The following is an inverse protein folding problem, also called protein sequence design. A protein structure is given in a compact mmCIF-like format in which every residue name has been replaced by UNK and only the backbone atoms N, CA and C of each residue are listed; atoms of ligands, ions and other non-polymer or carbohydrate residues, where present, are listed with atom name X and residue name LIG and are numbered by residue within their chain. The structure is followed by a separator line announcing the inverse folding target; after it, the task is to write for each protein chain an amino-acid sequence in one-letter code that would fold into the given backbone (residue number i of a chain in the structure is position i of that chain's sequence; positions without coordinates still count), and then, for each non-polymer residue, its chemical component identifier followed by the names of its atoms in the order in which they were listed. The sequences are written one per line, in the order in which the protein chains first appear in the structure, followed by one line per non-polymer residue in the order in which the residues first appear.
data_IF_630545370062
#
_entry.id   IF_630545370062
#
_cell.length_a   1.000
_cell.length_b   1.000
_cell.length_c   1.000
_cell.angle_alpha   90.00
_cell.angle_beta   90.00
_cell.angle_gamma   90.00
#
_symmetry.space_group_name_H-M   'P 1'
#
loop_
_entity.id
_entity.type
_entity.pdbx_description
1 polymer ?
#
# COMPACT_ATOMS: atom_id res chain seq x y z
N UNK A 1 -2.39 -31.66 20.88
CA UNK A 1 -2.36 -30.33 20.80
C UNK A 1 -3.50 -29.64 21.15
N UNK A 2 -4.35 -29.35 22.15
CA UNK A 2 -5.17 -28.43 22.32
C UNK A 2 -5.34 -26.93 21.87
N UNK A 3 -5.80 -26.34 21.07
CA UNK A 3 -6.02 -24.87 21.12
C UNK A 3 -6.13 -23.62 21.93
N UNK A 4 -4.67 -23.81 22.03
CA UNK A 4 -4.18 -22.37 22.80
C UNK A 4 -5.70 -21.14 22.58
N UNK A 5 -5.94 -20.73 24.15
CA UNK A 5 -7.32 -20.00 24.25
C UNK A 5 -6.34 -18.45 23.31
N UNK A 6 -7.46 -18.06 21.89
CA UNK A 6 -7.23 -16.76 21.63
C UNK A 6 -7.22 -15.67 22.46
N UNK A 7 -6.11 -14.70 23.47
CA UNK A 7 -6.32 -13.89 23.97
C UNK A 7 -6.99 -12.80 23.39
N UNK A 8 -7.23 -11.38 24.18
CA UNK A 8 -7.73 -10.19 23.26
C UNK A 8 -6.60 -9.26 22.99
N UNK A 9 -5.60 -9.79 23.52
CA UNK A 9 -4.41 -9.42 22.82
C UNK A 9 -3.88 -9.60 21.54
N UNK A 10 -3.56 -11.13 20.90
CA UNK A 10 -3.68 -11.81 19.59
C UNK A 10 -4.47 -11.02 19.06
N UNK A 11 -6.10 -10.68 19.30
CA UNK A 11 -7.32 -10.61 18.50
C UNK A 11 -6.65 -8.72 17.92
N UNK A 12 -6.52 -8.36 19.13
CA UNK A 12 -5.52 -6.75 18.47
C UNK A 12 -4.54 -6.84 17.63
N UNK A 13 -3.42 -7.82 17.84
CA UNK A 13 -2.22 -7.89 16.77
C UNK A 13 -2.73 -8.34 15.75
N UNK A 14 -3.61 -9.30 15.40
CA UNK A 14 -4.31 -9.88 13.61
C UNK A 14 -4.91 -8.37 13.20
N UNK A 15 -6.02 -7.72 13.64
CA UNK A 15 -6.68 -6.23 13.71
C UNK A 15 -5.69 -5.45 13.62
N UNK A 16 -4.46 -5.10 14.05
CA UNK A 16 -3.50 -4.37 13.09
C UNK A 16 -2.96 -4.77 12.32
N UNK A 17 -2.63 -5.63 12.12
CA UNK A 17 -1.96 -6.31 10.76
C UNK A 17 -2.91 -6.05 9.82
N UNK A 18 -4.27 -6.55 9.66
CA UNK A 18 -5.36 -6.57 9.20
C UNK A 18 -5.35 -4.97 8.46
N UNK A 19 -5.11 -3.91 9.38
CA UNK A 19 -5.54 -2.30 8.83
C UNK A 19 -3.91 -2.42 8.25
N UNK A 20 -3.02 -3.33 8.30
CA UNK A 20 -1.42 -2.56 7.47
C UNK A 20 -1.56 -2.78 5.78
N UNK A 21 -2.46 -4.13 5.76
CA UNK A 21 -3.02 -4.91 4.68
C UNK A 21 -3.95 -4.00 3.98
N UNK A 22 -4.72 -3.56 4.76
CA UNK A 22 -5.33 -2.99 3.65
C UNK A 22 -5.44 -0.95 3.53
N UNK A 23 -3.79 -0.67 4.20
CA UNK A 23 -3.05 0.14 3.83
C UNK A 23 -2.38 -0.01 2.74
N UNK A 24 -1.69 -1.25 2.69
CA UNK A 24 -0.75 -1.44 1.45
C UNK A 24 -1.85 -1.55 0.05
N UNK A 25 -3.25 -2.12 0.42
CA UNK A 25 -3.69 -2.31 -0.73
C UNK A 25 -4.19 -0.75 -1.36
N UNK A 26 -4.47 0.08 -0.62
CA UNK A 26 -4.88 1.06 -0.65
C UNK A 26 -3.88 2.51 -1.49
N UNK A 27 -2.59 2.35 -0.80
CA UNK A 27 -1.26 2.58 -1.34
C UNK A 27 -0.91 2.20 -2.72
N UNK A 28 -0.95 0.90 -3.12
CA UNK A 28 -0.65 0.49 -4.01
C UNK A 28 -1.76 0.47 -5.16
N UNK A 29 -3.03 0.83 -5.32
CA UNK A 29 -4.19 0.99 -6.21
C UNK A 29 -4.16 2.65 -6.46
N UNK A 30 -3.67 3.77 -5.33
CA UNK A 30 -3.00 4.67 -5.41
C UNK A 30 -2.23 5.29 -6.28
N UNK A 31 -1.17 4.49 -6.61
CA UNK A 31 0.23 4.42 -6.78
C UNK A 31 -0.40 4.10 -8.37
N UNK A 32 -0.84 3.22 -8.64
CA UNK A 32 -0.63 2.68 -9.93
C UNK A 32 -1.96 3.62 -10.36
N UNK A 33 -3.02 4.01 -10.02
CA UNK A 33 -4.10 5.18 -10.45
C UNK A 33 -2.98 6.47 -11.19
N UNK A 34 -2.23 7.02 -9.82
CA UNK A 34 -1.95 8.19 -10.31
C UNK A 34 -0.69 7.95 -11.36
N UNK A 35 -0.04 6.94 -11.28
CA UNK A 35 1.16 6.34 -12.21
C UNK A 35 0.37 6.40 -13.39
N UNK A 36 -0.87 5.51 -13.89
CA UNK A 36 -1.08 5.60 -15.09
C UNK A 36 -2.05 6.76 -15.52
N UNK A 37 -2.13 7.95 -14.65
CA UNK A 37 -2.74 9.00 -15.21
C UNK A 37 -1.47 9.92 -15.63
N UNK A 38 -0.43 9.92 -14.80
CA UNK A 38 0.64 11.25 -15.26
C UNK A 38 1.26 10.60 -16.85
N UNK A 39 1.19 9.09 -16.63
CA UNK A 39 2.45 8.12 -17.65
C UNK A 39 2.09 7.89 -18.78
N UNK A 40 0.71 7.99 -18.70
CA UNK A 40 -0.41 7.17 -20.09
C UNK A 40 -1.72 8.09 -20.48
N UNK A 41 -2.35 8.39 -19.07
CA UNK A 41 -3.69 8.56 -19.79
C UNK A 41 -3.73 10.45 -20.38
N UNK A 42 -2.56 11.10 -19.28
CA UNK A 42 -3.02 12.72 -19.55
C UNK A 42 -1.66 12.65 -20.86
N UNK A 43 -0.67 12.50 -21.20
CA UNK A 43 -0.27 12.21 -22.52
C UNK A 43 -0.87 11.75 -23.94
N UNK A 44 -1.40 10.38 -23.43
CA UNK A 44 -2.00 10.23 -24.68
C UNK A 44 -3.76 11.44 -25.14
N UNK A 45 -4.48 11.91 -23.89
CA UNK A 45 -5.54 13.31 -24.09
C UNK A 45 -5.11 14.49 -25.17
N UNK A 46 -3.54 14.39 -24.85
CA UNK A 46 -3.15 15.75 -25.02
C UNK A 46 -2.51 15.57 -26.71
N UNK A 47 -2.19 14.33 -26.85
CA UNK A 47 -1.40 13.85 -28.16
C UNK A 47 -2.84 13.80 -28.87
N UNK A 48 -4.09 13.18 -28.71
CA UNK A 48 -4.91 13.67 -29.55
C UNK A 48 -5.92 14.39 -29.72
N UNK A 49 -5.53 15.77 -28.50
CA UNK A 49 -5.92 16.95 -29.15
C UNK A 49 -7.11 17.08 -28.07
N UNK A 50 -7.48 15.96 -27.01
CA UNK A 50 -8.93 16.10 -26.46
C UNK A 50 -8.91 17.08 -25.44
N UNK A 51 -7.79 17.06 -24.74
CA UNK A 51 -7.61 18.27 -23.52
C UNK A 51 -6.75 19.49 -24.52
N UNK A 52 -6.36 20.69 -23.72
CA UNK A 52 -5.40 21.47 -24.06
C UNK A 52 -4.13 21.22 -23.13
N UNK A 53 -2.53 21.38 -23.91
CA UNK A 53 -1.64 21.18 -23.86
C UNK A 53 -0.96 22.14 -22.11
N UNK A 54 -2.01 23.44 -21.73
CA UNK A 54 -1.68 23.89 -20.92
C UNK A 54 -1.86 22.70 -19.41
N UNK A 55 -2.80 21.52 -19.28
CA UNK A 55 -3.00 20.65 -18.40
C UNK A 55 -1.45 19.85 -18.16
N UNK A 56 -0.81 19.70 -19.21
CA UNK A 56 0.31 18.92 -19.07
C UNK A 56 1.40 19.15 -17.56
N UNK A 57 1.01 20.04 -16.76
CA UNK A 57 1.12 20.68 -15.28
C UNK A 57 0.97 19.64 -14.52
N UNK A 58 0.17 19.50 -14.42
CA UNK A 58 -0.72 18.11 -13.92
C UNK A 58 0.09 17.30 -13.60
N UNK A 59 0.24 16.31 -14.65
CA UNK A 59 1.34 15.28 -14.46
C UNK A 59 2.33 15.18 -13.41
N UNK A 60 3.18 16.34 -13.10
CA UNK A 60 4.04 16.71 -12.04
C UNK A 60 3.37 16.39 -10.65
N UNK A 61 2.30 17.05 -10.46
CA UNK A 61 1.22 16.68 -9.17
C UNK A 61 1.14 15.38 -9.11
N UNK A 62 0.30 14.87 -9.83
CA UNK A 62 0.13 12.88 -10.45
C UNK A 62 1.28 12.48 -10.12
N UNK A 63 2.71 12.43 -10.21
CA UNK A 63 4.00 11.96 -10.25
C UNK A 63 4.29 11.86 -8.73
N UNK A 64 3.70 13.14 -8.29
CA UNK A 64 4.56 13.37 -6.91
C UNK A 64 3.41 12.65 -5.91
N UNK A 65 2.16 12.40 -6.19
CA UNK A 65 1.19 11.70 -5.77
C UNK A 65 1.90 10.23 -5.98
N UNK A 66 2.11 10.16 -6.99
CA UNK A 66 2.54 8.30 -7.08
C UNK A 66 3.59 7.99 -5.82
N UNK A 67 4.51 9.09 -6.49
CA UNK A 67 5.82 9.00 -5.40
C UNK A 67 5.36 9.34 -3.60
N UNK A 68 4.15 9.81 -3.80
CA UNK A 68 3.75 9.53 -1.94
C UNK A 68 2.90 8.07 -1.62
N UNK A 69 2.21 8.12 -2.51
CA UNK A 69 1.55 6.54 -2.45
C UNK A 69 2.71 5.56 -2.36
N UNK A 70 3.84 5.39 -3.31
CA UNK A 70 4.33 4.52 -2.82
C UNK A 70 5.65 4.32 -2.23
N UNK A 71 6.01 5.60 -1.02
CA UNK A 71 6.31 5.40 -0.12
C UNK A 71 5.46 5.07 1.41
N UNK A 72 3.91 5.07 1.06
CA UNK A 72 3.08 4.74 1.88
C UNK A 72 2.63 2.79 1.67
N UNK A 73 3.03 2.80 0.37
CA UNK A 73 3.02 1.01 0.26
C UNK A 73 4.67 0.70 0.92
N UNK A 74 5.75 1.28 0.79
CA UNK A 74 6.94 0.85 1.47
C UNK A 74 6.81 0.75 3.24
N UNK A 75 5.79 2.18 3.50
CA UNK A 75 5.39 1.95 5.04
C UNK A 75 4.55 0.98 5.44
N UNK A 76 3.64 0.51 4.89
CA UNK A 76 2.83 -0.49 4.84
C UNK A 76 3.39 -2.11 5.15
N UNK A 77 4.39 -2.22 4.39
CA UNK A 77 5.05 -3.68 4.33
C UNK A 77 6.27 -3.45 5.64
N UNK A 78 6.98 -2.36 5.60
CA UNK A 78 7.61 -2.46 6.51
C UNK A 78 7.05 -2.58 8.37
N UNK A 79 6.07 -1.56 8.31
CA UNK A 79 5.01 -2.38 9.41
C UNK A 79 4.18 -2.94 9.83
N UNK A 80 4.15 -4.07 8.44
CA UNK A 80 3.45 -5.27 8.46
C UNK A 80 4.56 -6.12 8.86
N UNK A 81 5.31 -6.25 8.34
CA UNK A 81 6.81 -7.17 9.08
C UNK A 81 7.77 -7.11 10.44
N UNK A 82 7.38 -5.46 11.02
CA UNK A 82 7.73 -5.17 11.89
C UNK A 82 7.25 -5.88 12.97
N UNK A 83 5.95 -6.05 12.88
CA UNK A 83 5.06 -6.02 13.87
C UNK A 83 4.55 -8.07 13.86
N UNK A 84 5.01 -8.19 11.84
CA UNK A 84 5.60 -9.54 12.18
C UNK A 84 6.05 -10.15 12.98
N UNK A 85 7.58 -9.82 12.98
CA UNK A 85 8.64 -10.32 14.01
C UNK A 85 8.45 -10.62 15.72
N UNK A 86 7.29 -9.99 15.56
CA UNK A 86 6.27 -10.40 17.20
C UNK A 86 5.69 -11.92 17.33
N UNK A 87 5.35 -12.45 15.90
CA UNK A 87 4.94 -13.60 16.29
C UNK A 87 5.82 -14.47 16.06
N UNK A 88 7.19 -14.51 16.39
CA UNK A 88 8.09 -15.68 16.35
C UNK A 88 8.39 -15.67 18.07
N UNK A 89 7.97 -14.59 18.66
CA UNK A 89 7.78 -15.18 20.11
C UNK A 89 6.84 -15.78 20.70
N UNK A 90 5.49 -15.58 19.86
CA UNK A 90 4.26 -16.29 20.30
C UNK A 90 4.10 -17.63 19.87
N UNK A 91 4.78 -18.26 18.70
CA UNK A 91 4.57 -19.10 17.66
C UNK A 91 6.48 -19.84 17.83
N UNK A 92 6.49 -20.42 18.73
CA UNK A 92 8.72 -21.00 18.84
C UNK A 92 8.32 -22.14 17.66
N UNK A 93 7.01 -22.48 17.14
CA UNK A 93 6.95 -23.79 16.37
C UNK A 93 6.36 -23.34 14.80
N UNK A 94 6.50 -22.38 13.56
CA UNK A 94 6.21 -22.26 12.17
C UNK A 94 6.86 -23.48 11.28
N UNK A 95 7.95 -23.92 11.91
CA UNK A 95 8.96 -25.13 11.44
C UNK A 95 8.72 -26.06 12.17
N UNK A 96 8.05 -26.79 10.98
CA UNK A 96 8.04 -28.82 10.94
C UNK A 96 9.65 -28.82 11.18
#
# INVERSE_FOLDING_TARGET
MDPQYITGETWSEIGSWLKFLWLFLLFSVGFGFNFLMAHAIIPSLIITGHIPSSINRFRKFFYYSAFGAMLGVAFSIISFISRAGLMEDVWDRFWI
#
